data_IF_605478035019
#
_entry.id   IF_605478035019
#
_cell.length_a   1.000
_cell.length_b   1.000
_cell.length_c   1.000
_cell.angle_alpha   90.00
_cell.angle_beta   90.00
_cell.angle_gamma   90.00
#
_symmetry.space_group_name_H-M   'P 1'
#
loop_
_entity.id
_entity.type
_entity.pdbx_description
1 polymer ?
#
# COMPACT_ATOMS: atom_id res chain seq x y z
N UNK A 1 -15.61 34.70 -19.70
CA UNK A 1 -16.61 33.75 -19.41
C UNK A 1 -17.21 32.56 -19.68
N UNK A 2 -16.46 31.47 -19.03
CA UNK A 2 -16.60 30.31 -19.18
C UNK A 2 -18.10 29.33 -19.30
N UNK A 3 -18.47 29.56 -20.23
CA UNK A 3 -19.71 28.86 -20.16
C UNK A 3 -19.57 27.33 -19.60
N UNK A 4 -20.28 27.06 -18.00
CA UNK A 4 -20.52 25.89 -17.80
C UNK A 4 -21.20 25.24 -18.64
N UNK A 5 -20.73 24.18 -19.48
CA UNK A 5 -21.56 22.88 -20.44
C UNK A 5 -22.20 22.48 -19.39
N UNK A 6 -23.53 22.57 -18.92
CA UNK A 6 -24.13 22.19 -18.07
C UNK A 6 -24.48 20.13 -18.33
N UNK A 7 -23.56 19.14 -18.08
CA UNK A 7 -24.08 17.68 -17.94
C UNK A 7 -25.25 17.60 -18.44
N UNK A 8 -25.91 17.13 -19.38
CA UNK A 8 -27.26 16.38 -19.70
C UNK A 8 -27.76 15.98 -18.71
N UNK A 9 -29.13 15.35 -18.45
CA UNK A 9 -29.57 14.17 -17.06
C UNK A 9 -29.56 13.41 -17.60
N UNK A 10 -29.42 11.97 -17.03
CA UNK A 10 -28.78 11.09 -17.18
C UNK A 10 -30.15 10.15 -17.12
N UNK A 11 -30.21 9.33 -18.27
CA UNK A 11 -31.38 8.51 -18.42
C UNK A 11 -31.71 7.90 -17.12
N UNK A 12 -32.71 7.55 -16.52
CA UNK A 12 -32.69 7.09 -14.91
C UNK A 12 -32.97 5.42 -15.57
N UNK A 13 -32.81 5.13 -16.94
CA UNK A 13 -32.83 3.42 -16.75
C UNK A 13 -34.05 2.85 -16.54
N UNK A 14 -35.31 3.46 -16.20
CA UNK A 14 -36.57 2.50 -15.32
C UNK A 14 -36.70 1.03 -16.63
N UNK A 15 -36.85 1.22 -17.52
CA UNK A 15 -36.34 -0.20 -18.52
C UNK A 15 -36.11 -1.32 -17.89
N UNK A 16 -34.80 -0.99 -17.32
CA UNK A 16 -33.89 -1.68 -17.13
C UNK A 16 -34.59 -2.90 -15.60
N UNK A 17 -34.47 -3.64 -15.55
CA UNK A 17 -34.45 -4.42 -14.22
C UNK A 17 -33.48 -4.08 -12.92
N UNK A 18 -32.37 -3.84 -13.97
CA UNK A 18 -31.31 -3.36 -12.57
C UNK A 18 -31.51 -1.37 -11.95
N UNK A 19 -32.08 -1.09 -12.86
CA UNK A 19 -32.48 0.09 -11.84
C UNK A 19 -34.02 0.55 -11.90
N UNK A 20 -34.83 -0.53 -12.49
CA UNK A 20 -36.10 -0.21 -11.92
C UNK A 20 -36.95 -0.98 -11.41
N UNK A 21 -36.65 -1.99 -11.31
CA UNK A 21 -36.76 -3.43 -9.95
C UNK A 21 -36.01 -3.05 -8.40
N UNK A 22 -35.03 -3.33 -9.05
CA UNK A 22 -33.88 -3.85 -7.48
C UNK A 22 -33.94 -2.53 -6.93
N UNK A 23 -33.82 -2.59 -5.45
CA UNK A 23 -33.63 -1.24 -4.42
C UNK A 23 -32.16 -1.20 -4.46
N UNK A 24 -31.77 0.17 -3.78
CA UNK A 24 -30.10 0.35 -3.96
C UNK A 24 -29.26 -0.35 -3.58
N UNK A 25 -30.11 -1.43 -2.60
CA UNK A 25 -28.95 -1.95 -1.76
C UNK A 25 -28.54 -3.06 -2.09
N UNK A 26 -29.40 -3.77 -2.94
CA UNK A 26 -29.07 -4.75 -4.16
C UNK A 26 -28.31 -5.03 -5.16
N UNK A 27 -28.04 -3.36 -5.76
CA UNK A 27 -27.71 -2.55 -6.97
C UNK A 27 -26.15 -2.83 -6.44
N UNK A 28 -25.86 -2.04 -5.14
CA UNK A 28 -24.85 -1.99 -4.22
C UNK A 28 -23.61 -3.45 -4.37
N UNK A 29 -25.11 -4.17 -3.75
CA UNK A 29 -23.92 -5.48 -3.61
C UNK A 29 -23.61 -6.05 -5.32
N UNK A 30 -24.50 -6.00 -6.10
CA UNK A 30 -24.16 -6.43 -7.67
C UNK A 30 -22.88 -5.77 -8.15
N UNK A 31 -22.84 -4.34 -7.71
CA UNK A 31 -21.67 -3.54 -8.21
C UNK A 31 -20.67 -4.02 -7.68
N UNK A 32 -20.37 -3.92 -6.04
CA UNK A 32 -19.28 -4.70 -5.27
C UNK A 32 -18.54 -5.82 -5.95
N UNK A 33 -19.55 -7.07 -6.47
CA UNK A 33 -19.08 -8.71 -6.57
C UNK A 33 -19.11 -8.17 -8.17
N UNK A 34 -19.81 -7.33 -8.94
CA UNK A 34 -18.98 -7.14 -10.22
C UNK A 34 -18.20 -6.01 -10.50
N UNK A 35 -17.61 -5.16 -9.97
CA UNK A 35 -16.42 -4.36 -10.16
C UNK A 35 -15.24 -4.84 -9.06
N UNK A 36 -15.32 -5.99 -8.42
CA UNK A 36 -13.88 -6.54 -7.52
C UNK A 36 -12.60 -6.87 -9.17
N UNK A 37 -11.48 -6.24 -8.57
CA UNK A 37 -10.42 -6.70 -9.05
C UNK A 37 -9.85 -7.79 -9.12
N UNK A 38 -9.70 -8.34 -10.60
CA UNK A 38 -9.18 -9.56 -10.27
C UNK A 38 -7.84 -9.28 -11.19
N UNK A 39 -6.83 -10.66 -10.77
CA UNK A 39 -5.36 -10.71 -11.16
C UNK A 39 -5.91 -11.07 -13.15
N UNK A 40 -5.08 -10.27 -14.08
CA UNK A 40 -5.09 -10.45 -14.79
C UNK A 40 -4.11 -11.53 -15.48
N UNK A 41 -4.67 -12.64 -15.56
CA UNK A 41 -3.96 -14.36 -16.34
C UNK A 41 -3.34 -14.10 -17.43
N UNK A 42 -3.59 -12.97 -18.24
CA UNK A 42 -2.75 -12.93 -19.87
C UNK A 42 -2.03 -11.79 -19.36
N UNK A 43 -1.73 -11.20 -18.34
CA UNK A 43 -0.66 -10.49 -17.88
C UNK A 43 0.29 -10.95 -16.82
N UNK A 44 0.15 -12.13 -16.78
CA UNK A 44 0.71 -13.14 -15.35
C UNK A 44 2.28 -12.22 -15.21
N UNK A 45 2.45 -12.25 -13.86
CA UNK A 45 3.69 -11.81 -13.93
C UNK A 45 4.83 -12.79 -13.87
N UNK A 46 6.18 -13.11 -14.27
CA UNK A 46 6.88 -14.83 -14.08
C UNK A 46 7.44 -15.03 -12.36
N UNK A 47 6.79 -16.18 -12.14
CA UNK A 47 7.31 -16.24 -11.00
C UNK A 47 8.27 -15.93 -10.30
N UNK A 48 9.46 -15.61 -11.15
CA UNK A 48 10.86 -15.70 -10.52
C UNK A 48 10.98 -13.49 -10.53
N UNK A 49 10.07 -13.31 -10.85
CA UNK A 49 9.90 -11.63 -10.50
C UNK A 49 10.34 -11.29 -9.24
N UNK A 50 10.84 -10.10 -8.99
CA UNK A 50 10.45 -9.61 -7.58
C UNK A 50 9.30 -9.44 -6.72
N UNK A 51 8.21 -9.46 -8.11
CA UNK A 51 6.81 -8.39 -7.56
C UNK A 51 5.95 -9.85 -7.23
N UNK A 52 6.11 -11.06 -7.80
CA UNK A 52 5.54 -12.15 -7.94
C UNK A 52 5.12 -12.31 -6.49
N UNK A 53 3.44 -12.69 -6.40
CA UNK A 53 3.21 -13.59 -5.03
C UNK A 53 1.86 -13.54 -4.62
N UNK A 54 1.48 -14.46 -4.28
CA UNK A 54 -0.34 -14.58 -4.08
C UNK A 54 -0.83 -12.99 -3.84
N UNK A 55 -2.19 -13.12 -5.10
CA UNK A 55 -2.88 -12.25 -4.61
C UNK A 55 -2.36 -10.51 -5.41
N UNK A 56 -1.33 -10.99 -6.28
CA UNK A 56 -0.17 -9.94 -7.19
C UNK A 56 0.37 -10.69 -7.75
N UNK A 57 -0.01 -11.83 -8.36
CA UNK A 57 0.88 -13.08 -9.53
C UNK A 57 0.30 -12.23 -10.77
N UNK A 58 -0.65 -10.78 -11.39
CA UNK A 58 -0.60 -10.24 -12.19
C UNK A 58 -1.22 -8.72 -12.17
N UNK A 59 -1.00 -7.57 -13.15
CA UNK A 59 -1.69 -6.88 -12.83
C UNK A 59 -2.94 -6.72 -12.72
N UNK A 60 -3.47 -6.17 -11.13
CA UNK A 60 -4.75 -6.16 -10.95
C UNK A 60 -5.40 -5.16 -12.06
N UNK A 61 -6.85 -6.14 -12.79
CA UNK A 61 -7.34 -5.33 -13.47
C UNK A 61 -8.74 -4.94 -12.81
N UNK A 62 -9.51 -4.18 -12.60
CA UNK A 62 -10.67 -4.11 -11.89
C UNK A 62 -11.63 -3.62 -13.24
N UNK A 63 -12.87 -4.22 -13.18
CA UNK A 63 -13.87 -5.17 -14.03
C UNK A 63 -14.70 -3.56 -14.18
N UNK A 64 -13.88 -2.61 -15.21
CA UNK A 64 -14.68 -1.86 -15.27
C UNK A 64 -15.72 -1.56 -16.61
N UNK A 65 -16.15 -2.62 -17.19
CA UNK A 65 -17.01 -3.15 -18.04
C UNK A 65 -18.24 -2.14 -17.76
N UNK A 66 -19.20 -2.81 -16.81
CA UNK A 66 -20.19 -2.58 -16.21
C UNK A 66 -20.64 -0.82 -15.92
N UNK A 67 -19.11 -0.19 -15.43
CA UNK A 67 -19.37 1.18 -15.65
C UNK A 67 -19.49 1.89 -16.86
N UNK A 68 -18.95 1.40 -18.10
CA UNK A 68 -19.12 1.65 -18.98
C UNK A 68 -20.64 1.46 -20.08
N UNK A 69 -21.23 0.83 -19.70
CA UNK A 69 -22.37 0.39 -19.80
C UNK A 69 -23.90 1.68 -20.23
N UNK A 70 -24.00 2.24 -19.26
CA UNK A 70 -24.47 3.76 -19.23
C UNK A 70 -24.17 4.71 -18.04
N UNK A 71 -24.58 5.49 -18.05
CA UNK A 71 -24.58 7.04 -17.22
C UNK A 71 -24.90 6.64 -15.61
N UNK A 72 -26.21 5.71 -15.65
CA UNK A 72 -26.44 5.54 -14.01
C UNK A 72 -25.77 4.33 -13.36
N UNK A 73 -25.45 3.45 -14.73
CA UNK A 73 -23.90 2.56 -13.87
C UNK A 73 -22.47 3.21 -13.63
N UNK A 74 -22.54 3.95 -14.34
CA UNK A 74 -21.15 4.79 -13.78
C UNK A 74 -21.38 5.65 -12.55
N UNK A 75 -22.27 6.41 -12.38
CA UNK A 75 -23.00 7.31 -11.20
C UNK A 75 -22.62 6.47 -10.02
N UNK A 76 -23.24 5.12 -10.39
CA UNK A 76 -24.09 4.26 -9.17
C UNK A 76 -22.56 3.47 -8.38
N UNK A 77 -22.01 3.06 -9.59
CA UNK A 77 -20.68 2.25 -9.13
C UNK A 77 -19.63 2.31 -9.31
N UNK A 78 -19.28 3.56 -9.85
CA UNK A 78 -17.62 4.31 -9.45
C UNK A 78 -17.32 4.24 -8.35
N UNK A 79 -18.05 4.87 -7.26
CA UNK A 79 -17.46 5.00 -5.51
C UNK A 79 -17.40 3.82 -5.48
N UNK A 80 -18.21 2.50 -5.65
CA UNK A 80 -18.49 0.84 -5.29
C UNK A 80 -16.82 0.82 -5.64
N UNK A 81 -16.81 0.91 -6.66
CA UNK A 81 -15.33 0.28 -7.65
C UNK A 81 -14.00 1.22 -6.64
N UNK A 82 -13.98 2.41 -6.45
CA UNK A 82 -12.89 2.90 -5.67
C UNK A 82 -12.48 2.43 -4.06
N UNK A 83 -14.08 1.75 -3.59
CA UNK A 83 -13.51 1.84 -1.83
C UNK A 83 -13.24 0.15 -2.01
N UNK A 84 -13.65 -0.65 -3.05
CA UNK A 84 -13.30 -1.62 -3.84
C UNK A 84 -11.30 -2.24 -3.87
N UNK A 85 -11.06 -1.41 -4.76
CA UNK A 85 -10.03 -1.15 -5.33
C UNK A 85 -8.76 -1.03 -4.22
N UNK A 86 -8.07 -1.61 -4.19
CA UNK A 86 -6.60 -1.79 -3.22
C UNK A 86 -5.80 -1.24 -4.21
N UNK A 87 -5.78 -0.02 -4.24
CA UNK A 87 -4.07 0.92 -5.18
C UNK A 87 -2.81 0.37 -4.58
N UNK A 88 -2.17 -0.54 -5.50
CA UNK A 88 -0.84 -0.64 -4.91
C UNK A 88 0.07 -0.23 -5.75
N UNK A 89 1.49 -0.07 -5.02
CA UNK A 89 2.45 0.84 -5.96
C UNK A 89 3.62 -0.04 -5.06
N UNK A 90 5.24 -0.05 -5.57
CA UNK A 90 6.13 -0.78 -5.28
C UNK A 90 7.07 0.26 -5.18
N UNK A 91 7.47 0.61 -4.17
CA UNK A 91 8.88 1.15 -4.02
C UNK A 91 10.16 0.58 -3.97
N UNK A 92 10.80 0.27 -5.29
CA UNK A 92 11.89 -0.62 -5.99
C UNK A 92 11.28 -1.48 -6.40
N UNK A 93 11.45 -2.39 -7.21
CA UNK A 93 11.43 -4.43 -7.80
C UNK A 93 10.30 -3.87 -8.43
N UNK A 94 9.79 -3.42 -9.19
CA UNK A 94 8.51 -3.38 -9.15
C UNK A 94 7.74 -3.56 -10.59
N UNK A 95 6.71 -3.47 -10.98
CA UNK A 95 6.32 -3.65 -12.41
C UNK A 95 6.39 -2.24 -12.78
N UNK A 96 6.22 -2.03 -14.25
CA UNK A 96 6.46 -1.06 -14.47
C UNK A 96 4.69 -0.11 -14.57
N UNK A 97 5.14 1.08 -14.31
CA UNK A 97 3.81 2.09 -14.42
C UNK A 97 3.48 2.32 -12.93
N UNK A 98 3.67 1.40 -12.13
CA UNK A 98 3.46 1.07 -10.68
C UNK A 98 4.64 1.11 -9.76
N UNK A 99 5.74 1.47 -10.12
CA UNK A 99 7.18 1.28 -9.53
C UNK A 99 7.79 2.89 -9.25
N UNK A 100 8.42 3.31 -8.19
CA UNK A 100 8.73 4.37 -7.54
C UNK A 100 7.36 5.45 -7.06
N UNK A 101 8.39 6.61 -6.50
CA UNK A 101 7.52 7.78 -6.06
C UNK A 101 6.81 8.27 -6.76
N UNK A 102 7.27 8.79 -7.76
CA UNK A 102 6.64 9.41 -8.95
C UNK A 102 5.43 8.91 -9.60
N UNK A 103 5.30 7.25 -9.45
CA UNK A 103 4.58 7.13 -10.12
C UNK A 103 3.01 6.72 -9.16
N UNK A 104 3.28 6.92 -8.24
CA UNK A 104 2.43 6.83 -6.56
C UNK A 104 2.21 8.39 -6.60
N UNK A 105 2.57 9.19 -6.53
CA UNK A 105 2.67 10.76 -6.83
C UNK A 105 1.48 10.91 -7.63
N UNK A 106 2.15 11.12 -9.28
CA UNK A 106 0.91 11.08 -10.24
C UNK A 106 -0.28 10.48 -10.33
N UNK A 107 -0.41 9.11 -9.60
CA UNK A 107 -1.64 8.49 -9.43
C UNK A 107 -2.66 9.65 -8.50
N UNK A 108 -2.08 9.84 -7.16
CA UNK A 108 -2.77 10.47 -6.17
C UNK A 108 -3.72 11.92 -6.97
N UNK A 109 -2.25 12.51 -7.61
CA UNK A 109 -2.13 13.90 -7.86
C UNK A 109 -3.58 14.20 -8.97
N UNK A 110 -3.58 13.27 -9.55
CA UNK A 110 -4.66 12.72 -10.90
C UNK A 110 -6.12 12.56 -10.42
N UNK A 111 -5.80 12.37 -9.22
CA UNK A 111 -7.22 11.64 -8.55
C UNK A 111 -8.20 13.57 -8.10
N UNK A 112 -9.43 13.02 -8.44
CA UNK A 112 -10.15 14.26 -7.86
C UNK A 112 -10.43 14.04 -6.49
N UNK A 113 -10.79 15.46 -6.09
CA UNK A 113 -11.20 15.19 -4.61
C UNK A 113 -12.54 14.03 -4.31
N UNK A 114 -13.18 13.59 -5.11
CA UNK A 114 -14.26 12.70 -4.68
C UNK A 114 -13.84 11.20 -4.69
N UNK A 115 -13.18 11.01 -5.92
CA UNK A 115 -12.34 9.73 -6.20
C UNK A 115 -11.67 9.76 -4.83
N UNK A 116 -10.43 10.55 -4.77
CA UNK A 116 -9.60 10.57 -3.38
C UNK A 116 -10.12 10.04 -2.02
N UNK A 117 -11.38 10.36 -1.95
CA UNK A 117 -12.13 10.42 -0.58
C UNK A 117 -13.14 8.88 -0.91
N UNK A 118 -13.20 8.22 -1.75
CA UNK A 118 -13.51 6.78 -2.19
C UNK A 118 -12.59 6.04 -2.44
N UNK A 119 -11.38 6.40 -2.67
CA UNK A 119 -10.26 5.09 -2.32
C UNK A 119 -9.91 4.75 -1.04
N UNK A 120 -10.34 3.87 -0.39
CA UNK A 120 -10.01 3.12 1.41
C UNK A 120 -8.46 2.41 1.14
N UNK A 121 -8.05 1.72 0.37
CA UNK A 121 -7.14 0.92 0.53
C UNK A 121 -5.77 1.00 -0.93
N UNK A 122 -4.87 1.75 0.15
CA UNK A 122 -3.75 1.42 -0.29
C UNK A 122 -2.52 0.60 -0.13
N UNK A 123 -1.78 0.41 -0.68
CA UNK A 123 -0.56 -0.59 -0.65
C UNK A 123 0.26 -0.70 -0.81
N UNK A 124 1.90 -0.13 -0.15
CA UNK A 124 2.85 -0.21 -0.69
C UNK A 124 4.19 -1.80 -0.54
N UNK A 125 4.40 -1.47 -1.06
CA UNK A 125 5.62 -2.68 -1.21
C UNK A 125 6.85 -2.06 -0.87
N UNK A 126 7.64 -2.63 0.10
CA UNK A 126 8.75 -1.49 0.86
C UNK A 126 10.09 -1.93 0.65
N UNK A 127 11.54 -1.73 -0.05
CA UNK A 127 12.43 -2.12 0.32
C UNK A 127 12.77 -0.93 1.93
N UNK A 128 13.67 -2.02 2.80
CA UNK A 128 14.21 -1.63 4.00
C UNK A 128 14.75 -0.85 4.04
N UNK A 129 15.27 -0.05 2.84
CA UNK A 129 16.00 1.49 2.67
C UNK A 129 14.91 2.31 2.12
N UNK A 130 14.12 2.31 1.75
CA UNK A 130 13.12 2.98 0.92
C UNK A 130 12.17 3.61 2.69
N UNK A 131 11.61 2.57 3.54
CA UNK A 131 10.89 2.52 4.62
C UNK A 131 12.07 3.42 5.40
N UNK A 132 13.08 2.95 6.09
CA UNK A 132 13.88 3.28 6.94
C UNK A 132 14.46 4.63 6.77
N UNK A 133 14.67 5.49 5.54
CA UNK A 133 15.06 6.57 5.27
C UNK A 133 13.44 7.60 5.80
N UNK A 134 12.63 7.35 6.12
CA UNK A 134 11.10 8.06 6.51
C UNK A 134 10.78 9.05 5.31
N UNK A 135 11.76 9.52 4.72
CA UNK A 135 11.35 10.87 4.09
C UNK A 135 10.40 10.67 2.84
N UNK A 136 10.47 9.41 2.22
CA UNK A 136 9.87 9.10 1.05
C UNK A 136 8.16 8.68 1.58
N UNK A 137 8.01 8.33 2.81
CA UNK A 137 6.96 7.79 3.35
C UNK A 137 6.12 9.19 3.86
N UNK A 138 6.97 10.00 4.66
CA UNK A 138 6.29 11.40 4.95
C UNK A 138 6.04 12.24 3.61
N UNK A 139 6.40 12.40 2.65
CA UNK A 139 6.54 13.08 1.78
C UNK A 139 5.11 12.58 1.27
N UNK A 140 4.43 11.50 1.05
CA UNK A 140 3.82 10.72 0.44
C UNK A 140 2.35 10.83 1.21
N UNK A 141 2.03 10.23 1.98
CA UNK A 141 1.09 10.69 3.41
C UNK A 141 0.63 12.08 2.81
N UNK A 142 1.53 12.73 2.99
CA UNK A 142 1.32 13.94 2.88
C UNK A 142 0.90 15.03 1.88
N UNK A 143 0.61 14.30 0.41
CA UNK A 143 0.16 14.39 -0.52
C UNK A 143 -1.46 14.98 -0.03
N UNK A 144 -2.42 15.76 -0.24
CA UNK A 144 -3.53 16.38 -0.27
C UNK A 144 -4.64 15.09 -0.48
N UNK A 145 -4.77 14.46 -1.75
CA UNK A 145 -5.44 13.45 -2.49
C UNK A 145 -4.99 12.10 -1.48
N UNK A 146 -3.88 11.94 -0.73
CA UNK A 146 -3.48 10.67 -0.09
C UNK A 146 -4.57 10.38 1.14
N UNK A 147 -5.84 9.85 0.88
CA UNK A 147 -6.55 9.80 2.10
C UNK A 147 -7.41 8.59 2.18
N UNK A 148 -6.79 7.33 2.41
CA UNK A 148 -7.22 6.05 2.32
C UNK A 148 -7.44 5.73 4.07
N UNK A 149 -8.43 4.96 3.78
CA UNK A 149 -8.56 4.70 5.79
C UNK A 149 -7.93 3.10 6.27
N UNK A 150 -7.19 2.55 4.96
CA UNK A 150 -6.24 1.56 5.57
C UNK A 150 -5.31 1.78 4.22
N UNK A 151 -3.81 1.34 5.11
CA UNK A 151 -2.63 1.55 4.35
C UNK A 151 -2.26 0.51 4.66
N UNK A 152 -1.47 -0.44 4.22
CA UNK A 152 -1.29 -1.76 3.85
C UNK A 152 0.42 -1.71 3.97
N UNK A 153 1.36 -1.56 4.74
CA UNK A 153 3.36 -1.76 4.32
C UNK A 153 3.13 -3.12 3.92
N UNK A 154 3.53 -3.40 3.14
CA UNK A 154 4.38 -4.83 2.70
C UNK A 154 5.82 -4.88 2.42
N UNK A 155 6.78 -5.78 3.19
CA UNK A 155 7.74 -6.19 3.17
C UNK A 155 8.38 -7.44 2.91
N UNK A 156 8.43 -7.89 1.59
CA UNK A 156 8.58 -8.78 0.61
C UNK A 156 10.13 -9.55 1.38
N UNK A 157 10.35 -11.05 1.42
CA UNK A 157 11.33 -11.84 1.13
C UNK A 157 12.74 -10.99 1.20
N UNK A 158 12.27 -10.15 -0.39
CA UNK A 158 13.78 -9.37 -0.94
C UNK A 158 13.69 -8.41 -0.68
N UNK A 159 12.94 -7.62 0.12
CA UNK A 159 12.96 -6.13 0.56
C UNK A 159 13.97 -6.45 2.04
N UNK A 160 14.38 -6.98 2.80
CA UNK A 160 14.61 -7.44 4.22
C UNK A 160 16.38 -7.05 3.45
N UNK A 161 17.13 -6.03 4.48
CA UNK A 161 18.57 -5.82 4.49
C UNK A 161 19.19 -7.19 4.03
N UNK A 162 20.39 -7.32 3.19
CA UNK A 162 21.22 -8.23 2.54
C UNK A 162 20.68 -9.95 2.11
N UNK A 163 19.10 -9.88 2.21
CA UNK A 163 18.59 -10.85 2.34
C UNK A 163 19.33 -11.52 1.12
N UNK A 164 20.31 -11.51 0.33
CA UNK A 164 21.03 -12.28 -0.63
C UNK A 164 22.10 -13.26 0.25
N UNK A 165 22.51 -13.00 1.07
CA UNK A 165 23.81 -13.23 2.18
C UNK A 165 22.65 -14.43 3.27
N UNK A 166 21.25 -14.43 3.26
CA UNK A 166 20.80 -14.98 4.41
C UNK A 166 21.33 -14.17 5.95
N UNK A 167 21.77 -13.15 6.15
CA UNK A 167 21.83 -12.73 7.28
C UNK A 167 20.72 -12.35 8.17
N UNK A 168 20.63 -12.35 9.53
CA UNK A 168 19.60 -11.79 10.14
C UNK A 168 18.97 -10.84 10.00
N UNK A 169 17.60 -11.17 10.19
CA UNK A 169 16.31 -9.76 9.82
C UNK A 169 16.89 -8.48 10.72
N UNK A 170 16.65 -7.58 9.77
CA UNK A 170 17.15 -6.19 10.40
C UNK A 170 15.70 -4.72 10.24
N UNK A 171 15.38 -4.46 10.98
CA UNK A 171 14.59 -3.23 11.15
C UNK A 171 14.97 -2.19 11.87
N UNK A 172 14.97 -1.53 11.61
CA UNK A 172 15.06 -0.19 12.44
C UNK A 172 13.87 0.74 12.09
N UNK A 173 14.11 1.36 13.71
CA UNK A 173 12.60 2.49 13.74
C UNK A 173 12.49 3.84 13.76
N UNK A 174 13.88 4.53 13.30
CA UNK A 174 13.98 5.81 13.19
C UNK A 174 13.00 6.88 11.87
N UNK A 175 12.39 5.58 10.87
CA UNK A 175 11.39 6.46 10.36
C UNK A 175 9.99 6.80 11.15
N UNK A 176 10.12 6.07 12.02
CA UNK A 176 8.66 6.59 12.79
C UNK A 176 8.84 8.19 13.37
N UNK A 177 9.72 8.56 13.57
CA UNK A 177 9.80 10.21 13.29
C UNK A 177 9.04 11.00 12.56
N UNK A 178 9.33 10.18 11.30
CA UNK A 178 8.79 11.25 10.10
C UNK A 178 6.99 10.46 9.76
N UNK A 179 6.84 8.84 10.49
CA UNK A 179 5.56 9.07 10.43
C UNK A 179 4.57 9.95 10.66
N UNK A 180 3.79 10.60 10.31
CA UNK A 180 2.30 11.31 9.94
C UNK A 180 0.75 10.43 9.52
N UNK A 181 0.09 9.88 10.00
CA UNK A 181 -1.06 9.48 8.97
C UNK A 181 -1.60 10.43 8.37
N UNK A 182 -2.10 9.81 6.93
CA UNK A 182 -2.71 10.95 6.55
C UNK A 182 -4.36 11.40 7.27
N UNK A 183 -4.93 12.20 7.42
CA UNK A 183 -6.71 12.38 7.65
C UNK A 183 -7.16 11.55 7.41
N UNK A 184 -8.07 10.75 8.36
CA UNK A 184 -8.99 9.96 7.97
C UNK A 184 -8.29 8.31 7.63
N UNK A 185 -6.78 7.90 7.92
CA UNK A 185 -6.61 7.03 7.90
C UNK A 185 -7.07 6.09 9.44
N UNK A 186 -7.15 5.35 9.63
CA UNK A 186 -7.86 4.02 10.50
C UNK A 186 -7.23 2.91 10.88
N UNK A 187 -6.70 2.14 9.70
CA UNK A 187 -5.83 0.73 10.24
C UNK A 187 -4.84 1.19 9.07
N UNK A 188 -3.41 0.92 9.79
CA UNK A 188 -1.76 0.26 8.83
C UNK A 188 -2.22 -0.92 9.15
N UNK A 189 -1.84 -1.50 8.14
CA UNK A 189 -1.22 -3.16 8.34
C UNK A 189 0.16 -3.18 7.88
N UNK A 190 1.18 -4.01 8.66
CA UNK A 190 2.63 -4.50 8.29
C UNK A 190 2.29 -5.96 7.76
N UNK A 191 2.85 -6.23 6.50
CA UNK A 191 2.93 -7.27 6.36
C UNK A 191 4.44 -7.99 6.33
N UNK A 192 5.03 -8.69 6.78
CA UNK A 192 6.19 -8.94 7.20
C UNK A 192 6.21 -10.26 6.12
N UNK A 193 6.64 -10.52 5.36
CA UNK A 193 7.17 -11.86 4.49
C UNK A 193 8.91 -12.41 4.08
N UNK A 194 9.17 -13.47 5.19
CA UNK A 194 10.58 -14.38 4.68
C UNK A 194 10.03 -15.78 4.38
N UNK A 195 11.34 -15.94 4.57
CA UNK A 195 11.47 -17.68 4.30
C UNK A 195 11.15 -18.62 5.87
N UNK A 196 10.74 -19.61 5.79
CA UNK A 196 9.89 -19.89 6.57
C UNK A 196 10.70 -20.58 8.11
N UNK A 197 12.43 -20.61 7.76
CA UNK A 197 13.27 -20.80 8.73
C UNK A 197 14.08 -19.77 9.71
N UNK A 198 13.69 -18.57 8.54
CA UNK A 198 13.82 -16.94 9.61
C UNK A 198 12.16 -16.66 10.63
N UNK A 199 11.55 -17.17 10.12
CA UNK A 199 10.18 -16.47 10.67
C UNK A 199 10.79 -16.27 12.60
N UNK A 200 11.65 -16.68 13.32
CA UNK A 200 12.00 -16.79 14.60
C UNK A 200 12.36 -14.80 14.76
N UNK A 201 13.50 -14.82 13.96
CA UNK A 201 13.91 -13.62 13.75
C UNK A 201 12.77 -12.11 13.05
N UNK A 202 11.84 -12.71 12.49
CA UNK A 202 10.98 -12.07 12.08
C UNK A 202 9.90 -11.76 12.71
N UNK A 203 9.74 -12.92 13.82
CA UNK A 203 8.90 -12.36 15.45
C UNK A 203 9.44 -11.98 16.12
N UNK A 204 10.27 -11.74 16.21
CA UNK A 204 11.39 -10.63 17.29
C UNK A 204 11.03 -9.14 17.04
N UNK A 205 10.83 -9.25 15.92
CA UNK A 205 11.09 -7.54 15.10
C UNK A 205 9.80 -6.92 15.06
N UNK A 206 8.44 -8.43 14.68
CA UNK A 206 7.00 -7.63 15.39
C UNK A 206 6.70 -7.31 16.48
N UNK A 207 7.13 -8.28 17.66
CA UNK A 207 6.78 -8.25 19.25
C UNK A 207 7.45 -6.39 19.64
N UNK A 208 8.50 -6.43 18.90
CA UNK A 208 9.82 -5.03 19.27
C UNK A 208 8.44 -3.89 18.79
N UNK A 209 8.19 -4.02 17.29
CA UNK A 209 6.67 -3.17 16.81
C UNK A 209 5.58 -2.65 17.34
N UNK A 210 4.99 -3.92 17.64
CA UNK A 210 4.20 -3.88 18.62
C UNK A 210 3.54 -3.14 19.45
N UNK A 211 5.01 -2.24 20.18
CA UNK A 211 4.42 -0.80 21.11
C UNK A 211 4.63 0.38 20.76
N UNK A 212 4.60 0.25 19.00
CA UNK A 212 4.48 1.68 18.34
C UNK A 212 3.28 1.92 18.65
N UNK A 213 3.32 3.68 18.62
CA UNK A 213 2.17 4.22 18.26
C UNK A 213 2.24 5.31 17.14
N UNK A 214 1.81 5.58 16.61
CA UNK A 214 1.82 6.23 14.98
C UNK A 214 0.78 7.70 15.32
N UNK A 215 1.01 8.53 15.04
CA UNK A 215 0.07 9.79 14.76
C UNK A 215 -0.72 9.49 14.06
N UNK A 216 -1.69 10.45 13.98
CA UNK A 216 -2.73 10.92 12.49
C UNK A 216 -3.12 12.02 12.89
N UNK A 217 -2.88 12.94 11.17
CA UNK A 217 -3.31 14.02 11.39
C UNK A 217 -4.93 14.14 11.31
N UNK A 218 -5.29 15.47 11.62
CA UNK A 218 -6.03 16.32 11.61
C UNK A 218 -6.27 16.69 10.23
N UNK A 219 -7.73 16.78 9.71
CA UNK A 219 -8.62 17.28 8.73
C UNK A 219 -7.85 19.04 8.57
N UNK A 220 -8.16 19.29 9.84
CA UNK A 220 -7.65 20.83 10.54
C UNK A 220 -6.51 21.34 9.96
N UNK A 221 -6.35 21.97 9.18
CA UNK A 221 -4.95 22.43 8.39
C UNK A 221 -4.90 23.62 9.55
N UNK A 222 -4.31 23.70 10.59
CA UNK A 222 -3.50 25.28 11.21
C UNK A 222 -2.66 25.60 10.44
N UNK A 223 -1.93 26.72 10.18
CA UNK A 223 -0.72 27.19 9.78
C UNK A 223 0.77 26.95 10.20
N UNK A 224 -0.44 27.16 11.68
CA UNK A 224 1.32 27.21 12.57
C UNK A 224 1.39 25.52 13.30
N UNK A 225 0.40 24.89 13.88
CA UNK A 225 0.31 23.33 14.26
C UNK A 225 -0.19 22.15 13.40
N UNK A 226 0.28 21.08 13.09
CA UNK A 226 -0.12 19.81 12.51
C UNK A 226 -0.63 19.11 14.54
N UNK A 227 -2.39 19.49 13.93
CA UNK A 227 -3.18 19.05 14.71
C UNK A 227 -3.22 17.05 14.44
N UNK A 228 -3.42 16.86 15.67
CA UNK A 228 -3.70 15.30 15.72
C UNK A 228 -4.86 14.81 15.59
N UNK A 229 -5.62 13.68 15.30
CA UNK A 229 -6.51 13.62 15.42
C UNK A 229 -6.62 12.53 16.22
N UNK A 230 -5.64 11.74 16.16
CA UNK A 230 -4.92 10.32 16.98
C UNK A 230 -4.01 9.89 16.65
N UNK A 231 -4.13 8.11 17.04
CA UNK A 231 -2.83 7.39 16.98
C UNK A 231 -3.33 6.33 16.47
N UNK A 232 -2.47 5.02 15.91
CA UNK A 232 -2.94 4.12 15.53
C UNK A 232 -1.76 3.35 16.58
N UNK A 233 -2.80 2.04 17.02
CA UNK A 233 -2.07 1.00 17.94
C UNK A 233 -2.34 -0.11 17.60
N UNK A 234 -1.07 -1.21 18.37
CA UNK A 234 -1.12 -2.35 17.68
C UNK A 234 -2.07 -3.12 19.08
N UNK A 235 -2.53 -2.63 20.17
CA UNK A 235 -2.95 -2.63 21.38
C UNK A 235 -4.63 -4.11 21.21
N UNK A 236 -3.93 -5.06 21.80
CA UNK A 236 -5.20 -5.66 21.66
C UNK A 236 -5.48 -6.43 20.05
N UNK A 237 -4.55 -6.13 19.26
CA UNK A 237 -5.04 -6.83 17.90
C UNK A 237 -4.16 -8.21 17.73
N UNK A 238 -4.59 -8.94 16.63
CA UNK A 238 -4.17 -10.52 16.73
C UNK A 238 -3.42 -10.46 15.34
N UNK A 239 -2.18 -11.30 15.56
CA UNK A 239 -1.20 -11.18 14.08
C UNK A 239 -1.92 -12.65 13.51
N UNK A 240 -2.07 -11.92 12.39
CA UNK A 240 -2.77 -13.17 10.98
C UNK A 240 -1.37 -13.74 10.05
N UNK A 241 -1.26 -15.01 10.18
CA UNK A 241 0.09 -16.14 9.75
C UNK A 241 -0.95 -16.35 8.17
N UNK A 242 -0.01 -16.51 7.31
CA UNK A 242 0.08 -17.90 5.95
C UNK A 242 0.69 -17.75 5.87
N UNK A 243 1.01 -18.82 5.21
CA UNK A 243 1.84 -19.43 4.17
C UNK A 243 1.88 -19.94 2.38
N UNK A 244 3.09 -19.65 1.41
CA UNK A 244 2.82 -20.25 0.59
C UNK A 244 4.27 -21.20 -0.08
N UNK A 245 3.55 -21.84 -0.71
CA UNK A 245 5.15 -22.17 -1.99
C UNK A 245 5.51 -21.14 -2.97
N UNK A 246 6.89 -20.50 -3.20
CA UNK A 246 7.10 -20.24 -4.31
C UNK A 246 8.22 -20.24 -4.98
N UNK A 247 8.72 -19.60 -5.84
CA UNK A 247 10.34 -20.37 -6.57
C UNK A 247 11.05 -19.85 -5.70
N UNK A 248 12.58 -20.72 -5.65
CA UNK A 248 13.92 -20.32 -4.97
C UNK A 248 15.05 -19.78 -6.03
N UNK A 249 14.18 -19.06 -7.54
CA UNK A 249 14.90 -17.91 -8.48
C UNK A 249 14.39 -16.62 -7.79
N UNK A 250 14.65 -15.66 -7.70
CA UNK A 250 14.35 -14.50 -8.19
C UNK A 250 15.18 -13.88 -8.83
N UNK A 251 14.73 -12.69 -9.89
CA UNK A 251 15.87 -12.23 -11.13
C UNK A 251 16.51 -13.45 -12.01
N UNK A 252 15.89 -14.07 -12.15
CA UNK A 252 16.68 -15.24 -12.71
C UNK A 252 17.89 -15.79 -12.05
N UNK A 253 17.97 -15.62 -10.74
CA UNK A 253 19.19 -15.78 -9.78
C UNK A 253 18.89 -17.34 -8.99
N UNK A 254 19.77 -18.09 -8.40
CA UNK A 254 19.84 -19.05 -7.33
C UNK A 254 20.43 -18.64 -6.31
N UNK A 255 20.19 -18.90 -4.96
CA UNK A 255 20.87 -18.25 -3.61
C UNK A 255 21.17 -19.48 -2.93
N UNK A 256 22.08 -19.36 -2.52
CA UNK A 256 22.83 -20.71 -2.09
C UNK A 256 21.82 -21.41 -0.70
N UNK A 257 21.61 -20.25 0.06
CA UNK A 257 20.47 -20.88 1.45
C UNK A 257 19.46 -21.38 0.60
N UNK A 258 19.21 -21.08 -0.34
CA UNK A 258 17.89 -22.00 -1.38
C UNK A 258 17.84 -23.25 -0.89
N UNK A 259 19.08 -23.54 -0.75
CA UNK A 259 19.33 -25.22 -1.41
C UNK A 259 18.77 -25.31 -2.61
N UNK A 260 19.13 -26.73 -2.78
CA UNK A 260 18.35 -27.28 -3.91
C UNK A 260 17.48 -27.41 -4.75
N UNK A 261 16.23 -27.38 -3.59
CA UNK A 261 14.51 -27.23 -3.72
C UNK A 261 14.34 -26.46 -4.55
N UNK A 262 13.61 -26.22 -5.76
CA UNK A 262 12.88 -25.21 -7.12
C UNK A 262 12.13 -24.30 -6.22
N UNK A 263 11.21 -24.60 -5.18
CA UNK A 263 10.41 -24.13 -4.32
C UNK A 263 11.09 -24.08 -2.89
N UNK A 264 10.73 -22.68 -2.07
CA UNK A 264 10.84 -22.86 -0.85
C UNK A 264 9.70 -22.12 -0.44
N UNK A 265 9.19 -22.06 1.23
CA UNK A 265 8.26 -21.78 1.87
C UNK A 265 8.48 -20.41 2.13
N UNK A 266 7.46 -19.95 2.01
CA UNK A 266 7.28 -18.56 2.19
C UNK A 266 6.41 -18.19 3.30
N UNK A 267 6.36 -17.59 4.35
CA UNK A 267 5.75 -17.11 5.93
C UNK A 267 5.29 -15.83 5.56
N UNK A 268 4.54 -15.08 5.74
CA UNK A 268 3.64 -13.48 6.03
C UNK A 268 3.18 -13.88 7.29
N UNK A 269 3.20 -12.76 7.67
CA UNK A 269 2.94 -12.13 9.33
C UNK A 269 2.07 -10.71 8.97
N UNK A 270 1.08 -10.77 9.36
CA UNK A 270 0.31 -9.38 9.40
C UNK A 270 -0.34 -9.25 10.92
N UNK A 271 0.45 -7.46 10.76
CA UNK A 271 0.33 -7.04 12.50
C UNK A 271 -0.68 -6.09 11.84
N UNK A 272 -1.41 -5.54 12.89
CA UNK A 272 -2.52 -4.41 12.69
C UNK A 272 -2.48 -3.48 14.03
N UNK A 273 -2.61 -2.03 12.86
CA UNK A 273 -2.54 -0.82 14.31
C UNK A 273 -3.92 -0.21 13.74
N UNK A 274 -4.86 -0.45 14.92
CA UNK A 274 -5.87 0.33 14.95
C UNK A 274 -6.08 1.84 15.45
N UNK A 275 -7.29 2.43 14.81
CA UNK A 275 -7.06 4.04 15.14
C UNK A 275 -7.49 3.87 16.65
N UNK A 276 -7.09 4.90 17.71
CA UNK A 276 -7.55 5.27 18.77
C UNK A 276 -7.92 6.94 18.79
N UNK A 277 -9.06 7.25 19.23
CA UNK A 277 -8.82 8.41 19.20
C UNK A 277 -8.48 9.09 20.61
N UNK A 278 -7.54 9.36 20.33
CA UNK A 278 -6.69 10.33 21.99
C UNK A 278 -5.44 10.78 20.84
N UNK A 279 -5.17 11.85 20.86
CA UNK A 279 -3.79 12.15 20.44
C UNK A 279 -3.22 11.52 20.82
N UNK A 280 -1.74 11.37 20.56
CA UNK A 280 -0.06 11.06 21.66
C UNK A 280 0.16 12.40 22.04
N UNK A 281 0.49 12.10 23.71
CA UNK A 281 1.15 13.27 24.65
C UNK A 281 2.40 13.84 23.81
N UNK A 282 2.45 15.37 24.58
CA UNK A 282 3.73 15.83 23.99
C UNK A 282 5.02 14.74 24.58
N UNK A 283 5.06 14.19 25.61
CA UNK A 283 6.15 13.58 26.00
C UNK A 283 6.14 12.51 24.74
N UNK A 284 5.06 11.82 24.54
CA UNK A 284 5.36 10.44 23.65
C UNK A 284 5.79 11.43 21.89
N UNK A 285 5.32 12.46 21.82
CA UNK A 285 5.86 12.85 20.80
C UNK A 285 7.31 13.25 20.94
N UNK A 286 7.95 13.45 21.35
CA UNK A 286 9.11 14.28 21.88
C UNK A 286 9.73 12.80 22.24
N UNK A 287 9.45 11.73 22.82
CA UNK A 287 10.12 10.46 22.84
C UNK A 287 10.47 9.60 21.25
N UNK A 288 9.48 9.78 20.32
CA UNK A 288 10.10 10.02 18.89
C UNK A 288 11.10 10.48 18.01
N UNK A 289 11.42 11.44 18.62
CA UNK A 289 12.05 12.49 17.83
C UNK A 289 13.70 12.33 18.56
N UNK A 290 13.73 12.11 19.96
CA UNK A 290 14.88 11.70 20.93
C UNK A 290 15.65 10.28 20.44
N UNK A 291 15.11 9.39 19.61
CA UNK A 291 15.51 7.76 19.34
C UNK A 291 15.47 7.03 20.68
N UNK A 292 14.83 7.82 21.81
CA UNK A 292 15.25 6.81 22.92
C UNK A 292 14.17 5.63 23.17
N UNK A 293 13.96 5.20 22.16
CA UNK A 293 13.27 3.42 22.11
C UNK A 293 14.43 2.50 22.62
N UNK A 294 14.40 1.92 23.40
CA UNK A 294 14.98 0.97 24.29
C UNK A 294 16.25 -0.14 23.13
N UNK A 295 17.36 0.23 23.21
CA UNK A 295 18.08 -0.43 22.63
C UNK A 295 18.11 -1.96 23.20
N UNK A 296 17.82 -2.89 22.55
CA UNK A 296 18.11 -4.66 22.23
C UNK A 296 19.44 -4.39 22.33
N UNK A 297 20.10 -5.09 23.47
CA UNK A 297 21.22 -5.54 23.18
C UNK A 297 22.44 -5.54 22.00
N UNK A 298 23.55 -4.71 21.82
CA UNK A 298 23.96 -4.43 20.25
C UNK A 298 24.67 -5.93 20.39
N UNK A 299 24.59 -7.23 19.18
CA UNK A 299 25.95 -7.52 19.07
C UNK A 299 26.55 -7.08 18.35
N UNK A 300 27.91 -6.84 18.84
CA UNK A 300 28.72 -6.14 18.17
C UNK A 300 29.35 -6.69 16.75
N UNK A 301 29.97 -5.98 15.67
CA UNK A 301 30.74 -5.91 14.78
C UNK A 301 30.36 -6.81 13.47
N UNK A 302 30.71 -5.55 12.89
CA UNK A 302 31.23 -6.30 11.00
C UNK A 302 31.18 -4.47 10.65
N UNK A 303 32.29 -4.17 10.52
CA UNK A 303 32.47 -2.72 9.86
C UNK A 303 31.36 -2.46 8.39
N UNK A 304 31.34 -1.26 8.18
CA UNK A 304 30.98 -0.42 7.21
C UNK A 304 31.38 -0.35 6.01
N UNK A 305 31.33 -0.66 5.04
CA UNK A 305 31.88 -0.21 3.60
C UNK A 305 30.69 0.28 2.91
N UNK A 306 30.72 1.18 2.20
CA UNK A 306 29.80 1.85 1.61
C UNK A 306 30.06 1.75 0.12
N UNK A 307 28.57 1.04 -0.99
CA UNK A 307 28.84 1.26 -2.09
C UNK A 307 27.90 1.81 -2.75
N UNK A 308 28.19 3.37 -3.37
CA UNK A 308 27.19 3.98 -3.76
C UNK A 308 26.89 3.40 -5.31
N UNK A 309 26.40 2.96 -5.59
CA UNK A 309 25.53 2.47 -7.19
C UNK A 309 24.85 3.89 -7.88
N UNK A 310 25.61 4.20 -8.43
CA UNK A 310 24.94 5.07 -9.06
C UNK A 310 23.80 4.64 -10.27
N UNK A 311 22.60 4.67 -10.40
CA UNK A 311 21.72 3.76 -11.44
C UNK A 311 21.32 5.06 -12.32
N UNK A 312 21.96 5.65 -13.12
CA UNK A 312 21.42 6.61 -14.35
C UNK A 312 20.10 6.59 -15.22
N UNK A 313 18.61 6.87 -14.59
CA UNK A 313 17.25 6.41 -15.70
C UNK A 313 17.26 7.12 -16.69
N UNK A 314 16.89 7.43 -18.04
CA UNK A 314 16.20 7.59 -18.92
C UNK A 314 14.84 7.23 -19.16
N UNK A 315 14.30 8.27 -18.84
CA UNK A 315 12.61 8.20 -18.90
C UNK A 315 11.74 8.00 -20.03
N UNK A 316 11.04 7.50 -20.59
CA UNK A 316 9.89 7.90 -21.21
C UNK A 316 8.34 7.00 -20.66
N UNK A 317 7.36 7.63 -20.62
CA UNK A 317 6.46 6.94 -19.84
C UNK A 317 5.10 6.98 -21.20
N UNK A 318 5.00 5.98 -21.61
CA UNK A 318 3.56 5.60 -22.15
C UNK A 318 2.46 5.09 -21.02
N UNK A 319 1.37 6.60 -21.06
CA UNK A 319 0.35 6.30 -20.41
C UNK A 319 -1.03 5.34 -20.26
N UNK A 320 -1.14 4.22 -19.91
CA UNK A 320 -2.57 3.71 -20.20
C UNK A 320 -3.12 3.48 -19.43
N UNK A 321 -3.63 5.06 -19.14
CA UNK A 321 -5.17 5.51 -18.60
C UNK A 321 -5.29 7.06 -19.27
N UNK A 322 -5.59 6.64 -20.46
CA UNK A 322 -6.60 7.22 -21.36
C UNK A 322 -7.87 7.50 -20.95
N UNK A 323 -7.89 8.58 -19.77
CA UNK A 323 -9.71 9.42 -19.26
C UNK A 323 -10.24 9.33 -20.76
N UNK A 324 -11.11 9.18 -21.08
CA UNK A 324 -12.27 9.02 -22.31
C UNK A 324 -12.64 10.61 -22.38
N UNK A 325 -11.81 10.94 -23.18
CA UNK A 325 -12.55 12.49 -23.49
C UNK A 325 -13.51 12.66 -23.56
N UNK A 326 -14.45 13.47 -22.80
CA UNK A 326 -15.90 14.03 -22.80
C UNK A 326 -16.25 13.73 -24.63
N UNK A 327 -16.82 12.84 -24.85
CA UNK A 327 -17.41 12.84 -26.52
C UNK A 327 -18.29 11.80 -26.57
N UNK A 328 -19.62 11.77 -25.83
CA UNK A 328 -20.83 11.35 -26.52
C UNK A 328 -21.84 12.02 -25.85
#
# INVERSE_FOLDING_TARGET
>A
MTSSLATPPSNLQLQSPLFGVLPGEIRNTIFELALMSDEDDEGAYPEDSYWYRPGFSGPLKGSSALLRTCRMAYREGQKVFLRELEAAFWFDRGPEGRSGNSACENFFKDLTPQASQSLQKVRFFTQMYWLEDGYNIYYLLSLPQFRPTQLTITIRYSDWWHWEHDYPLRMEDHWLRFFMGSPGLRVLQVEYETLSWKKEDMMRIIQRNKKWKLPVRSEAESFQTVDMEGHLSAEGTKLKEWKWKGTSKLGGGKWAHHGTADKVEYIVVTDTWKFVDTPLSTEEMRGRDDGRMEEAPATRGIATESLRATSRWDGRLDLMWTTPAAGF
#
